data_IF_153419886268
#
_entry.id   IF_153419886268
#
_cell.length_a   1.000
_cell.length_b   1.000
_cell.length_c   1.000
_cell.angle_alpha   90.00
_cell.angle_beta   90.00
_cell.angle_gamma   90.00
#
_symmetry.space_group_name_H-M   'P 1'
#
loop_
_entity.id
_entity.type
_entity.pdbx_description
1 polymer ?
#
# COMPACT_ATOMS: atom_id res chain seq x y z
N UNK A 1 -23.71 -12.36 6.25
CA UNK A 1 -23.81 -10.33 6.01
C UNK A 1 -24.07 -9.91 4.74
N UNK A 2 -24.68 -8.79 4.58
CA UNK A 2 -24.81 -8.10 2.98
C UNK A 2 -23.83 -7.46 2.94
N UNK A 3 -23.72 -6.39 4.75
CA UNK A 3 -22.84 -5.23 4.56
C UNK A 3 -22.23 -5.67 5.63
N UNK A 4 -20.45 -4.86 5.31
CA UNK A 4 -19.79 -4.88 6.27
C UNK A 4 -19.20 -3.35 6.70
N UNK A 5 -19.58 -3.01 8.13
CA UNK A 5 -19.58 -2.08 9.04
C UNK A 5 -18.00 -1.84 8.99
N UNK A 6 -17.86 -1.08 8.61
CA UNK A 6 -16.21 -0.41 9.18
C UNK A 6 -16.13 0.53 10.38
N UNK A 7 -14.91 -0.15 11.33
CA UNK A 7 -15.19 1.71 11.96
C UNK A 7 -13.70 1.92 11.67
N UNK A 8 -12.83 3.27 11.74
CA UNK A 8 -11.72 3.81 10.85
C UNK A 8 -11.32 4.53 12.15
N UNK A 9 -9.99 3.86 12.81
CA UNK A 9 -9.19 4.41 13.36
C UNK A 9 -8.40 5.57 12.31
N UNK A 10 -8.22 7.18 13.11
CA UNK A 10 -7.63 7.88 12.39
C UNK A 10 -8.34 8.61 10.61
N UNK A 11 -8.64 10.07 11.21
CA UNK A 11 -9.54 10.99 10.10
C UNK A 11 -8.37 12.18 9.76
N UNK A 12 -7.42 11.46 9.06
CA UNK A 12 -6.48 13.07 7.97
C UNK A 12 -6.29 13.08 6.95
N UNK A 13 -5.91 13.67 6.39
CA UNK A 13 -5.82 13.79 5.32
C UNK A 13 -5.75 12.55 4.03
N UNK A 14 -5.54 11.47 3.88
CA UNK A 14 -5.63 9.99 3.11
C UNK A 14 -7.14 9.72 3.53
N UNK A 15 -7.83 10.17 4.49
CA UNK A 15 -9.45 9.32 4.80
C UNK A 15 -10.31 10.30 4.27
N UNK A 16 -9.91 11.79 4.08
CA UNK A 16 -10.38 12.55 3.80
C UNK A 16 -11.09 12.45 2.39
N UNK A 17 -10.14 12.34 1.30
CA UNK A 17 -10.70 12.16 -0.18
C UNK A 17 -10.14 11.15 -1.17
N UNK A 18 -9.43 10.11 -0.11
CA UNK A 18 -8.58 9.32 -1.57
C UNK A 18 -9.04 8.04 -0.92
N UNK A 19 -8.97 7.53 0.75
CA UNK A 19 -9.30 5.95 1.36
C UNK A 19 -10.85 6.14 1.59
N UNK A 20 -11.46 7.23 2.49
CA UNK A 20 -12.89 7.22 3.53
C UNK A 20 -13.52 7.01 2.56
N UNK A 21 -13.77 7.70 1.70
CA UNK A 21 -15.17 8.04 1.09
C UNK A 21 -15.37 6.52 0.42
N UNK A 22 -14.67 5.51 -0.20
CA UNK A 22 -14.90 3.92 -1.01
C UNK A 22 -15.70 3.23 0.34
N UNK A 23 -14.96 3.00 1.73
CA UNK A 23 -15.62 2.79 3.20
C UNK A 23 -17.36 2.69 3.14
N UNK A 24 -17.73 3.87 2.51
CA UNK A 24 -19.09 4.29 2.96
C UNK A 24 -19.80 4.56 1.64
N UNK A 25 -19.42 4.91 0.75
CA UNK A 25 -19.85 4.87 -0.49
C UNK A 25 -19.96 3.48 -1.40
N UNK A 26 -19.26 2.75 -1.45
CA UNK A 26 -19.10 1.39 -2.02
C UNK A 26 -20.01 0.21 -1.61
N UNK A 27 -21.12 -0.36 -3.00
CA UNK A 27 -21.91 -1.29 -2.45
C UNK A 27 -21.30 -2.61 -1.15
N UNK A 28 -22.52 -2.65 -0.80
CA UNK A 28 -22.24 -3.57 0.71
C UNK A 28 -20.87 -3.22 1.77
N UNK A 29 -21.08 -1.97 1.59
CA UNK A 29 -20.35 -1.28 2.42
C UNK A 29 -20.71 -0.13 3.72
N UNK A 30 -20.28 -0.19 4.71
CA UNK A 30 -20.71 1.21 5.70
C UNK A 30 -19.75 1.52 6.71
N UNK A 31 -19.46 3.12 6.78
CA UNK A 31 -18.57 3.86 7.43
C UNK A 31 -19.43 4.20 8.49
N UNK A 32 -19.55 2.95 10.08
CA UNK A 32 -20.27 3.51 10.86
C UNK A 32 -20.03 4.10 12.23
N UNK A 33 -18.52 3.95 12.27
CA UNK A 33 -17.52 5.00 13.82
C UNK A 33 -16.28 5.24 12.90
N UNK A 34 -16.38 6.46 13.65
CA UNK A 34 -14.65 6.81 13.51
C UNK A 34 -14.26 7.47 14.64
N UNK A 35 -12.71 7.16 14.94
CA UNK A 35 -11.90 7.37 16.04
C UNK A 35 -10.87 8.17 15.60
N UNK A 36 -11.01 9.32 16.38
CA UNK A 36 -9.69 10.44 16.40
C UNK A 36 -8.97 10.95 18.09
N UNK A 37 -7.79 11.13 17.59
CA UNK A 37 -7.28 11.36 19.31
C UNK A 37 -8.17 13.40 19.80
N UNK A 38 -8.08 13.76 18.83
CA UNK A 38 -8.82 15.28 18.91
C UNK A 38 -10.39 15.16 18.64
N UNK A 39 -10.86 15.39 19.87
CA UNK A 39 -12.58 15.59 19.68
C UNK A 39 -13.33 15.98 18.99
N UNK A 40 -13.10 17.37 18.69
CA UNK A 40 -13.40 18.48 17.77
C UNK A 40 -13.08 17.91 16.22
N UNK A 41 -11.76 17.60 15.95
CA UNK A 41 -11.58 17.14 14.56
C UNK A 41 -11.98 16.07 14.39
N UNK A 42 -12.52 15.38 14.74
CA UNK A 42 -13.36 13.48 14.53
C UNK A 42 -14.78 13.69 14.66
N UNK A 43 -14.86 14.79 15.76
CA UNK A 43 -16.66 15.10 15.29
C UNK A 43 -17.31 15.73 14.31
N UNK A 44 -16.18 17.04 13.72
CA UNK A 44 -16.10 17.94 12.24
C UNK A 44 -16.10 16.55 11.37
N UNK A 45 -15.31 15.30 11.66
CA UNK A 45 -15.25 14.74 10.16
C UNK A 45 -16.66 13.91 10.06
N UNK A 46 -16.52 13.55 11.43
CA UNK A 46 -18.18 12.63 11.29
C UNK A 46 -19.33 13.56 10.44
N UNK A 47 -19.44 14.63 11.00
CA UNK A 47 -20.82 15.58 10.95
C UNK A 47 -20.40 15.75 9.36
N UNK A 48 -19.00 15.93 8.83
CA UNK A 48 -19.27 16.13 7.39
C UNK A 48 -19.38 15.14 6.08
N UNK A 49 -19.03 13.61 7.02
CA UNK A 49 -19.51 12.40 5.86
C UNK A 49 -20.35 11.70 6.56
N UNK A 50 -21.31 12.14 7.60
CA UNK A 50 -22.27 11.51 7.90
C UNK A 50 -22.49 10.11 8.87
N UNK A 51 -21.27 10.18 9.63
CA UNK A 51 -20.99 9.01 10.47
C UNK A 51 -21.01 9.06 11.52
N UNK A 52 -22.48 8.46 12.20
CA UNK A 52 -22.91 8.56 13.51
C UNK A 52 -22.60 8.24 14.97
N UNK A 53 -20.92 7.44 14.90
CA UNK A 53 -20.70 7.12 16.12
C UNK A 53 -19.11 7.79 15.92
N UNK A 54 -18.62 8.37 17.36
CA UNK A 54 -17.62 8.87 17.26
C UNK A 54 -16.56 8.78 18.35
N UNK A 55 -15.74 8.26 18.30
CA UNK A 55 -14.62 8.09 19.35
C UNK A 55 -13.28 8.66 19.43
N UNK A 56 -12.69 9.04 20.92
CA UNK A 56 -11.90 9.51 21.06
C UNK A 56 -10.86 8.53 21.97
N UNK A 57 -11.04 6.91 21.95
CA UNK A 57 -10.02 5.90 22.30
C UNK A 57 -10.20 4.76 21.32
N UNK A 58 -8.90 4.30 20.80
CA UNK A 58 -9.52 3.30 19.69
C UNK A 58 -10.07 2.17 20.22
N UNK A 59 -9.43 1.35 21.75
CA UNK A 59 -10.18 0.40 22.25
C UNK A 59 -11.70 0.13 22.61
N UNK A 60 -12.62 1.62 22.69
CA UNK A 60 -14.12 1.76 22.68
C UNK A 60 -14.41 1.67 21.16
N UNK A 61 -14.33 1.85 20.01
CA UNK A 61 -14.55 1.50 18.51
C UNK A 61 -14.45 0.08 18.46
N UNK A 62 -13.23 -0.08 18.58
CA UNK A 62 -12.89 -1.74 18.88
C UNK A 62 -14.03 -2.54 19.17
N UNK A 63 -14.12 -2.25 20.34
CA UNK A 63 -15.00 -2.82 21.27
C UNK A 63 -16.52 -3.03 20.52
N UNK A 64 -17.21 -1.84 19.86
CA UNK A 64 -17.98 -1.55 19.52
C UNK A 64 -18.92 -2.51 18.47
N UNK A 65 -19.98 -3.36 19.31
CA UNK A 65 -20.88 -4.39 18.10
C UNK A 65 -21.44 -3.84 16.78
N UNK A 66 -21.43 -3.05 16.97
CA UNK A 66 -22.08 -2.35 15.09
C UNK A 66 -20.91 -2.53 14.59
N UNK A 67 -19.13 -3.08 14.66
CA UNK A 67 -18.19 -2.75 13.83
C UNK A 67 -17.62 -4.03 13.55
N UNK A 68 -17.90 -4.30 12.46
CA UNK A 68 -17.64 -6.06 12.10
C UNK A 68 -15.76 -5.63 11.71
N UNK A 69 -15.55 -5.09 10.96
CA UNK A 69 -13.87 -4.60 10.34
C UNK A 69 -13.60 -3.36 11.00
N UNK A 70 -12.30 -2.85 10.99
CA UNK A 70 -11.50 -1.50 11.52
C UNK A 70 -10.37 -1.16 10.20
N UNK A 71 -10.87 -0.17 10.03
CA UNK A 71 -9.63 0.24 9.03
C UNK A 71 -8.89 1.06 9.54
N UNK A 72 -7.37 1.08 9.68
CA UNK A 72 -6.44 1.88 10.61
C UNK A 72 -5.81 2.82 9.14
N UNK A 73 -5.55 4.12 9.39
CA UNK A 73 -5.28 5.29 8.71
C UNK A 73 -4.35 6.39 9.18
N UNK A 74 -4.02 5.65 10.30
CA UNK A 74 -3.09 6.71 11.02
C UNK A 74 -1.54 6.61 10.62
N UNK A 75 -0.54 6.75 11.00
CA UNK A 75 0.86 6.92 10.87
C UNK A 75 1.49 5.62 11.04
N UNK A 76 2.64 4.77 10.42
CA UNK A 76 3.11 3.54 10.29
C UNK A 76 3.34 3.19 11.37
N UNK A 77 3.95 4.06 12.92
CA UNK A 77 3.84 3.49 14.21
C UNK A 77 3.45 3.21 14.68
N UNK A 78 1.75 3.15 14.87
CA UNK A 78 1.17 3.25 15.08
C UNK A 78 -0.11 1.72 14.66
N UNK A 79 0.51 1.19 13.57
CA UNK A 79 -0.23 0.22 13.20
C UNK A 79 -0.21 -0.88 13.68
N UNK A 80 1.02 -1.88 14.30
CA UNK A 80 1.47 -2.90 14.93
C UNK A 80 0.15 -3.24 15.92
N UNK A 81 0.50 -2.13 16.98
CA UNK A 81 -0.35 -1.54 18.32
C UNK A 81 -1.95 -1.86 18.23
N UNK A 82 -2.65 -0.92 17.27
CA UNK A 82 -3.51 -1.22 16.83
C UNK A 82 -4.32 -2.08 15.93
N UNK A 83 -3.26 -3.12 15.33
CA UNK A 83 -3.77 -3.97 14.78
C UNK A 83 -4.17 -5.25 15.74
N UNK A 84 -2.98 -5.39 16.78
CA UNK A 84 -3.16 -6.64 17.89
C UNK A 84 -4.18 -6.51 18.53
N UNK A 85 -4.87 -4.95 18.40
CA UNK A 85 -5.96 -4.64 19.40
C UNK A 85 -7.56 -5.35 18.60
N UNK A 86 -7.04 -4.81 17.67
CA UNK A 86 -8.33 -5.64 16.41
C UNK A 86 -8.28 -6.56 16.44
N UNK A 87 -7.28 -7.63 16.15
CA UNK A 87 -7.01 -8.90 16.36
C UNK A 87 -7.59 -9.86 17.62
N UNK A 88 -7.10 -9.25 18.42
CA UNK A 88 -7.88 -9.64 20.17
C UNK A 88 -9.41 -9.68 20.33
N UNK A 89 -9.84 -8.50 19.31
CA UNK A 89 -11.26 -8.25 19.56
C UNK A 89 -11.96 -9.12 18.56
N UNK A 90 -11.30 -10.03 18.00
CA UNK A 90 -11.93 -11.06 16.63
C UNK A 90 -12.53 -10.37 15.76
N UNK A 91 -11.99 -9.09 15.27
CA UNK A 91 -12.37 -8.30 14.05
C UNK A 91 -11.68 -8.21 13.03
N UNK A 92 -12.17 -8.27 11.46
CA UNK A 92 -11.41 -8.20 10.43
C UNK A 92 -10.75 -6.99 10.71
N UNK A 93 -9.54 -6.67 9.81
CA UNK A 93 -8.97 -5.01 9.40
C UNK A 93 -8.49 -5.26 8.38
N UNK A 94 -8.18 -3.48 7.68
CA UNK A 94 -7.47 -3.09 6.77
C UNK A 94 -6.36 -1.93 7.62
N UNK A 95 -5.16 -2.30 6.92
CA UNK A 95 -4.23 -1.14 7.74
C UNK A 95 -3.88 -0.54 6.64
N UNK A 96 -3.44 0.97 6.60
CA UNK A 96 -2.59 1.36 5.52
C UNK A 96 -1.35 1.15 5.71
N UNK A 97 -0.58 1.18 4.41
CA UNK A 97 0.80 0.91 3.96
C UNK A 97 1.90 1.80 4.36
N UNK A 98 2.48 1.66 4.88
CA UNK A 98 3.70 0.33 4.85
C UNK A 98 2.53 -0.57 6.01
N UNK A 99 2.75 -1.91 5.87
CA UNK A 99 1.85 -2.41 7.00
C UNK A 99 2.13 -2.76 8.48
N UNK A 100 3.80 -2.39 8.28
CA UNK A 100 4.31 -1.54 9.81
C UNK A 100 5.57 -1.11 9.63
N UNK A 101 6.22 -1.08 10.48
CA UNK A 101 8.18 -0.50 10.42
C UNK A 101 9.15 -1.49 10.27
N UNK A 102 8.45 -2.94 10.20
CA UNK A 102 9.60 -3.60 9.80
C UNK A 102 8.73 -5.08 9.80
N UNK A 103 9.41 -6.05 9.00
CA UNK A 103 8.62 -7.26 8.44
C UNK A 103 8.60 -8.18 9.74
N UNK A 104 9.38 -8.11 10.77
CA UNK A 104 8.98 -7.90 12.09
C UNK A 104 7.43 -8.32 12.64
N UNK A 105 7.37 -6.64 12.62
CA UNK A 105 6.44 -6.54 13.57
C UNK A 105 4.96 -7.38 12.40
N UNK A 106 4.88 -6.91 10.71
CA UNK A 106 4.37 -7.40 9.90
C UNK A 106 3.76 -9.05 10.32
N UNK A 107 4.95 -9.75 10.79
CA UNK A 107 4.77 -11.12 10.98
C UNK A 107 4.15 -10.97 11.97
N UNK A 108 4.68 -10.78 13.00
CA UNK A 108 3.64 -10.61 14.24
C UNK A 108 2.47 -10.28 14.08
N UNK A 109 1.81 -9.27 13.46
CA UNK A 109 0.39 -8.90 13.17
C UNK A 109 -0.26 -9.80 11.95
N UNK A 110 0.58 -10.83 10.84
CA UNK A 110 0.16 -11.90 10.34
C UNK A 110 -0.91 -12.71 11.15
N UNK A 111 0.24 -13.33 11.89
CA UNK A 111 0.28 -14.61 12.85
C UNK A 111 -1.22 -14.43 13.80
N UNK A 112 -1.04 -12.82 14.66
CA UNK A 112 -2.35 -12.48 15.55
C UNK A 112 -3.53 -12.70 14.87
N UNK A 113 -4.11 -12.50 13.71
CA UNK A 113 -4.80 -12.70 12.71
C UNK A 113 -5.35 -14.10 12.15
N UNK A 114 -4.45 -14.39 12.20
CA UNK A 114 -4.18 -15.89 11.55
C UNK A 114 -4.72 -16.99 13.02
N UNK A 115 -4.16 -16.34 14.42
CA UNK A 115 -4.76 -17.00 15.25
C UNK A 115 -6.05 -16.73 15.88
N UNK A 116 -6.60 -15.44 15.24
CA UNK A 116 -7.94 -15.32 15.45
C UNK A 116 -8.86 -15.84 14.65
N UNK A 117 -8.58 -16.30 13.54
CA UNK A 117 -9.34 -16.28 12.17
C UNK A 117 -10.05 -15.47 12.14
N UNK A 118 -9.33 -14.23 11.63
CA UNK A 118 -10.05 -13.04 11.08
C UNK A 118 -8.61 -12.59 9.70
N UNK A 119 -9.40 -11.52 9.07
CA UNK A 119 -8.29 -11.09 7.99
C UNK A 119 -8.32 -9.76 8.37
N UNK A 120 -6.80 -9.89 7.84
CA UNK A 120 -5.83 -8.81 8.02
C UNK A 120 -5.49 -8.24 6.23
N UNK A 121 -6.18 -7.42 5.99
CA UNK A 121 -5.86 -6.44 4.83
C UNK A 121 -4.90 -5.62 4.63
N UNK A 122 -4.02 -4.83 3.53
CA UNK A 122 -3.02 -4.06 3.86
C UNK A 122 -3.35 -3.30 2.09
N UNK A 123 -3.31 -2.13 2.77
CA UNK A 123 -3.76 -0.89 1.15
C UNK A 123 -3.11 -1.17 0.70
N UNK A 124 -2.71 -2.08 -0.09
CA UNK A 124 -2.11 -2.42 -1.42
C UNK A 124 -3.15 -2.03 -2.84
N UNK A 125 -3.91 -0.78 -2.61
CA UNK A 125 -5.07 -1.00 -3.47
C UNK A 125 -4.79 -1.30 -4.75
N UNK A 126 -3.35 -1.00 -5.40
CA UNK A 126 -3.10 -1.21 -6.76
C UNK A 126 -3.52 -2.40 -7.46
N UNK A 127 -3.03 -3.25 -6.98
CA UNK A 127 -3.33 -4.88 -7.41
C UNK A 127 -4.72 -5.13 -7.92
N UNK A 128 -5.80 -4.26 -7.44
CA UNK A 128 -7.24 -4.21 -7.93
C UNK A 128 -7.83 -2.48 -8.69
N UNK A 129 -6.38 -1.96 -9.40
CA UNK A 129 -6.88 -0.90 -10.04
C UNK A 129 -6.85 -1.55 -11.70
N UNK A 130 -8.00 -1.32 -12.49
CA UNK A 130 -7.98 -1.93 -14.20
C UNK A 130 -6.89 -1.68 -14.69
N UNK A 131 -6.09 -0.12 -14.68
CA UNK A 131 -5.10 -0.23 -15.54
C UNK A 131 -3.82 -1.61 -14.66
N UNK A 132 -3.70 -1.92 -13.52
CA UNK A 132 -2.70 -2.94 -13.57
C UNK A 132 -3.09 -4.23 -13.71
N UNK A 133 -4.56 -4.51 -13.47
CA UNK A 133 -5.66 -5.80 -13.80
C UNK A 133 -4.83 -5.68 -15.31
N UNK A 134 -5.04 -4.81 -16.66
CA UNK A 134 -4.71 -4.79 -17.64
C UNK A 134 -3.23 -5.60 -18.01
N UNK A 135 -2.31 -4.96 -17.22
CA UNK A 135 -1.26 -5.55 -17.08
C UNK A 135 -0.70 -6.84 -17.12
N UNK A 136 -1.70 -7.20 -16.04
CA UNK A 136 -1.48 -8.87 -15.77
C UNK A 136 -2.21 -9.41 -16.61
N UNK A 137 -3.10 -9.17 -17.23
CA UNK A 137 -3.89 -9.90 -18.52
C UNK A 137 -2.77 -10.00 -19.80
N UNK A 138 -2.56 -8.82 -20.23
CA UNK A 138 -1.35 -9.05 -20.77
C UNK A 138 -0.05 -10.39 -21.08
N UNK A 139 0.50 -10.29 -19.40
CA UNK A 139 1.30 -10.94 -18.81
C UNK A 139 0.89 -12.15 -19.16
N UNK A 140 -0.59 -12.72 -18.54
CA UNK A 140 -1.28 -14.13 -18.52
C UNK A 140 -1.11 -14.36 -19.94
N UNK A 141 -1.36 -13.64 -20.83
CA UNK A 141 -1.94 -13.84 -22.01
C UNK A 141 -0.36 -14.23 -22.66
N UNK A 142 1.01 -14.21 -22.46
CA UNK A 142 2.31 -13.83 -22.94
C UNK A 142 2.39 -12.75 -24.09
N UNK A 143 1.81 -11.97 -24.28
CA UNK A 143 1.96 -10.80 -25.28
C UNK A 143 3.35 -10.71 -25.39
N UNK A 144 4.52 -10.60 -24.20
CA UNK A 144 6.07 -10.43 -24.50
C UNK A 144 6.99 -11.53 -24.05
N UNK A 145 6.13 -12.66 -24.17
CA UNK A 145 6.61 -14.08 -23.59
C UNK A 145 7.51 -14.33 -22.72
N UNK A 146 8.13 -14.95 -21.73
CA UNK A 146 9.26 -14.94 -20.62
C UNK A 146 9.52 -13.79 -20.31
N UNK A 147 9.21 -13.40 -18.99
CA UNK A 147 9.35 -12.07 -18.39
C UNK A 147 11.18 -12.39 -18.05
N UNK A 148 12.40 -11.69 -18.20
CA UNK A 148 13.13 -11.35 -18.27
C UNK A 148 13.90 -10.38 -17.41
N UNK A 149 13.45 -9.54 -17.29
CA UNK A 149 13.65 -8.23 -16.30
C UNK A 149 12.80 -7.03 -16.19
N UNK A 150 12.73 -6.82 -14.93
CA UNK A 150 11.83 -5.20 -14.23
C UNK A 150 13.00 -4.25 -14.25
N UNK A 151 12.47 -3.28 -14.64
CA UNK A 151 13.42 -1.69 -14.29
C UNK A 151 12.31 -0.83 -13.82
N UNK A 152 12.63 0.03 -12.34
CA UNK A 152 11.97 0.92 -11.94
C UNK A 152 12.76 2.00 -11.72
N UNK A 153 12.27 3.28 -11.91
CA UNK A 153 12.95 4.35 -11.56
C UNK A 153 12.00 5.11 -10.99
N UNK A 154 12.20 5.79 -9.53
CA UNK A 154 11.15 6.98 -9.18
C UNK A 154 11.90 7.62 -8.61
N UNK A 155 12.34 9.05 -9.27
CA UNK A 155 13.02 10.32 -9.32
C UNK A 155 11.86 11.44 -8.72
N UNK A 156 12.23 12.33 -7.77
CA UNK A 156 11.48 13.40 -7.39
C UNK A 156 12.44 14.58 -6.88
N UNK A 157 11.78 15.56 -7.30
CA UNK A 157 12.82 16.74 -6.75
C UNK A 157 11.96 16.91 -4.71
N UNK A 158 13.11 17.22 -4.14
CA UNK A 158 12.43 17.73 -2.82
C UNK A 158 11.52 18.48 -2.85
N UNK A 159 10.25 18.12 -1.50
CA UNK A 159 9.40 19.01 -1.75
C UNK A 159 9.75 20.32 -0.81
N UNK A 160 8.46 21.47 -1.52
CA UNK A 160 9.12 22.56 -0.44
C UNK A 160 9.21 22.43 1.30
N UNK A 161 8.22 21.89 1.84
CA UNK A 161 8.31 21.14 3.31
C UNK A 161 10.02 20.25 3.63
N UNK A 162 10.21 19.75 2.72
CA UNK A 162 11.82 19.37 2.83
C UNK A 162 12.57 20.38 2.99
N UNK A 163 12.76 21.13 1.76
CA UNK A 163 13.54 22.66 1.76
C UNK A 163 13.82 23.53 2.48
N UNK A 164 12.41 23.23 3.64
CA UNK A 164 12.31 24.29 4.53
C UNK A 164 12.49 23.43 6.01
N UNK A 165 12.83 22.71 5.84
CA UNK A 165 13.03 21.48 7.07
C UNK A 165 11.47 21.59 7.86
N UNK A 166 10.84 21.63 7.74
CA UNK A 166 9.20 21.87 8.13
C UNK A 166 8.78 20.32 8.93
N UNK A 167 8.85 20.42 9.82
CA UNK A 167 8.19 18.74 10.42
C UNK A 167 7.19 17.63 9.21
N UNK A 168 7.98 16.49 9.45
CA UNK A 168 6.91 15.59 8.21
C UNK A 168 7.20 14.04 8.63
N UNK A 169 6.53 13.83 9.15
CA UNK A 169 6.11 12.55 10.31
C UNK A 169 6.68 11.77 8.48
N UNK A 170 6.90 11.54 7.59
CA UNK A 170 6.93 11.08 6.55
C UNK A 170 8.48 10.48 6.21
N UNK A 171 9.60 11.56 6.91
CA UNK A 171 11.21 11.59 6.28
C UNK A 171 11.33 11.43 8.28
N UNK A 172 10.23 11.32 9.34
CA UNK A 172 10.88 10.47 10.39
C UNK A 172 10.78 8.91 10.36
N UNK A 173 12.43 8.70 10.52
CA UNK A 173 12.19 6.95 10.32
C UNK A 173 11.76 6.68 11.57
N UNK A 174 11.58 7.57 12.68
CA UNK A 174 10.81 6.50 14.11
C UNK A 174 9.20 6.33 13.69
N UNK A 175 8.66 6.96 12.52
CA UNK A 175 7.30 7.49 12.55
C UNK A 175 6.83 6.64 11.35
N UNK A 176 7.70 7.03 10.15
CA UNK A 176 7.36 6.01 8.85
C UNK A 176 8.51 5.05 8.27
N UNK A 177 9.14 4.19 9.33
CA UNK A 177 10.47 3.75 8.49
C UNK A 177 11.29 4.13 7.60
N UNK A 178 11.12 3.94 6.90
CA UNK A 178 12.18 4.19 5.71
C UNK A 178 11.86 5.65 4.90
N UNK A 179 11.45 6.32 5.32
CA UNK A 179 10.89 7.34 4.90
C UNK A 179 10.03 7.60 3.40
N UNK A 180 10.23 8.75 3.05
CA UNK A 180 9.62 8.50 0.89
C UNK A 180 10.11 7.08 0.90
N UNK A 181 11.22 6.00 0.73
CA UNK A 181 11.14 5.54 0.17
C UNK A 181 10.27 3.95 0.33
N UNK A 182 9.84 3.80 2.05
CA UNK A 182 8.70 2.75 2.52
C UNK A 182 7.80 3.48 1.96
N UNK A 183 7.31 4.44 2.12
CA UNK A 183 5.89 5.45 1.76
C UNK A 183 5.19 5.06 0.14
N UNK A 184 6.97 5.33 -0.65
CA UNK A 184 6.00 5.15 -2.21
C UNK A 184 6.61 4.02 -2.72
N UNK A 185 8.22 3.10 -2.32
CA UNK A 185 8.50 1.99 -2.79
C UNK A 185 7.25 0.45 -2.72
N UNK A 186 6.97 0.67 -1.48
CA UNK A 186 6.18 -0.25 -0.93
C UNK A 186 4.76 -0.69 -1.79
N UNK A 187 4.20 0.64 -2.60
CA UNK A 187 3.36 -0.05 -3.67
C UNK A 187 3.77 -0.59 -4.93
N UNK A 188 4.96 -0.10 -5.45
CA UNK A 188 5.30 -0.96 -6.37
C UNK A 188 6.12 -1.76 -6.48
N UNK A 189 6.77 -2.18 -4.97
CA UNK A 189 7.48 -3.83 -4.86
C UNK A 189 5.98 -4.76 -4.40
N UNK A 190 5.42 -4.20 -3.81
CA UNK A 190 3.94 -5.21 -3.63
C UNK A 190 3.22 -5.42 -4.85
N UNK A 191 3.22 -4.12 -6.20
CA UNK A 191 2.89 -4.84 -7.37
C UNK A 191 3.32 -5.57 -8.30
N UNK A 192 4.52 -5.23 -8.22
CA UNK A 192 5.71 -6.19 -8.78
C UNK A 192 5.47 -7.50 -8.35
N UNK A 193 5.44 -7.98 -7.14
CA UNK A 193 5.28 -9.75 -6.45
C UNK A 193 3.52 -9.89 -6.99
N UNK A 194 2.66 -9.21 -6.72
CA UNK A 194 1.16 -9.51 -7.70
C UNK A 194 1.53 -9.86 -8.88
N UNK A 195 2.23 -8.95 -9.96
CA UNK A 195 2.16 -9.40 -11.34
C UNK A 195 3.42 -10.59 -11.73
N UNK A 196 4.07 -10.46 -11.16
CA UNK A 196 5.21 -11.49 -11.26
C UNK A 196 6.10 -12.68 -10.28
N UNK A 197 5.02 -13.12 -9.27
CA UNK A 197 5.65 -13.75 -7.79
C UNK A 197 6.55 -13.15 -7.32
N UNK A 198 6.76 -14.18 -5.91
CA UNK A 198 7.85 -13.78 -5.10
C UNK A 198 9.09 -13.54 -5.53
N UNK A 199 9.47 -12.26 -4.70
CA UNK A 199 10.50 -11.78 -4.93
C UNK A 199 11.69 -12.41 -3.72
N UNK A 200 12.76 -13.82 -3.98
CA UNK A 200 13.28 -14.60 -3.02
C UNK A 200 15.06 -14.24 -2.91
N UNK A 201 16.10 -13.52 -3.60
CA UNK A 201 16.76 -12.24 -3.39
C UNK A 201 17.09 -11.49 -3.63
N UNK A 202 17.54 -10.51 -2.32
CA UNK A 202 17.11 -8.76 -2.05
C UNK A 202 18.49 -8.57 -1.79
N UNK A 203 19.14 -7.38 -2.44
CA UNK A 203 20.36 -6.30 -2.32
C UNK A 203 19.95 -5.02 -2.67
N UNK A 204 20.86 -3.62 -1.85
CA UNK A 204 20.36 -2.40 -1.89
C UNK A 204 21.38 -1.80 -1.37
N UNK A 205 21.46 -0.60 -1.38
CA UNK A 205 22.27 0.57 -0.68
C UNK A 205 21.58 1.57 -1.05
N UNK A 206 21.65 2.50 0.57
CA UNK A 206 20.94 3.77 0.69
C UNK A 206 22.03 4.59 0.82
N UNK A 207 21.66 5.96 0.71
CA UNK A 207 22.36 7.36 1.37
C UNK A 207 21.41 8.10 1.35
N UNK A 208 22.14 8.83 2.01
CA UNK A 208 21.75 10.44 2.81
C UNK A 208 22.30 11.90 1.49
N UNK A 209 21.92 12.00 0.37
CA UNK A 209 22.49 12.80 -0.38
C UNK A 209 22.49 14.48 -0.04
N UNK A 210 21.33 14.51 0.14
CA UNK A 210 20.98 16.12 0.46
C UNK A 210 21.18 16.56 1.76
N UNK A 211 21.13 15.94 3.04
CA UNK A 211 20.77 15.84 4.26
C UNK A 211 19.57 16.84 4.49
N UNK A 212 18.47 17.13 4.23
CA UNK A 212 17.21 17.62 4.40
C UNK A 212 16.28 17.10 5.33
N UNK A 213 16.33 15.30 5.41
CA UNK A 213 15.60 15.12 6.69
C UNK A 213 16.96 13.81 7.31
N UNK A 214 15.79 13.57 8.09
CA UNK A 214 16.64 12.12 9.31
C UNK A 214 16.62 10.67 8.05
N UNK A 215 15.11 10.39 7.23
CA UNK A 215 15.50 8.96 6.54
C UNK A 215 16.52 9.25 4.82
N UNK A 216 16.40 8.45 4.68
CA UNK A 216 17.52 7.83 3.40
C UNK A 216 16.94 8.77 2.44
N UNK A 217 17.19 9.61 1.20
CA UNK A 217 16.96 10.08 0.14
C UNK A 217 16.90 9.44 -0.92
N UNK A 218 17.84 8.73 -1.40
CA UNK A 218 18.63 7.96 -2.20
C UNK A 218 18.67 6.16 -1.67
N UNK A 219 17.92 5.69 -2.79
CA UNK A 219 17.78 4.25 -2.63
C UNK A 219 18.03 3.34 -3.81
N UNK A 220 19.37 2.59 -3.53
CA UNK A 220 18.77 1.42 -5.00
C UNK A 220 18.85 0.18 -4.52
N UNK A 221 18.48 -0.64 -5.30
CA UNK A 221 18.31 -2.20 -4.87
C UNK A 221 17.94 -3.25 -6.63
N UNK A 222 18.17 -4.16 -6.24
CA UNK A 222 18.06 -5.14 -7.63
C UNK A 222 17.60 -7.04 -6.73
N UNK A 223 17.32 -7.21 -6.86
CA UNK A 223 16.32 -8.70 -6.86
C UNK A 223 16.05 -9.62 -7.75
N UNK A 224 15.81 -10.84 -7.46
CA UNK A 224 15.28 -12.03 -8.22
C UNK A 224 13.71 -12.51 -7.73
N UNK A 225 13.11 -12.83 -8.76
CA UNK A 225 12.03 -13.28 -8.24
C UNK A 225 12.05 -14.61 -8.61
N UNK A 226 11.10 -15.04 -7.91
CA UNK A 226 10.95 -17.03 -7.85
C UNK A 226 11.18 -17.47 -9.45
N UNK A 227 11.04 -17.03 -10.74
CA UNK A 227 10.85 -17.51 -11.43
C UNK A 227 11.91 -17.44 -12.47
N UNK A 228 13.02 -16.50 -11.63
CA UNK A 228 14.64 -16.18 -12.32
C UNK A 228 14.67 -15.08 -13.33
N UNK A 229 13.06 -14.12 -13.27
CA UNK A 229 13.51 -12.52 -13.38
C UNK A 229 14.15 -11.75 -12.46
N UNK A 230 15.00 -10.72 -13.07
CA UNK A 230 15.83 -10.26 -12.19
C UNK A 230 14.65 -8.95 -12.18
N UNK A 231 15.14 -7.95 -11.15
CA UNK A 231 14.74 -6.60 -11.25
C UNK A 231 15.56 -5.57 -10.83
N UNK A 232 15.53 -4.45 -11.38
CA UNK A 232 16.23 -3.32 -10.23
C UNK A 232 15.18 -2.44 -9.90
N UNK A 233 15.36 -1.23 -9.23
CA UNK A 233 15.09 0.23 -8.59
C UNK A 233 15.74 0.76 -8.15
N UNK A 234 15.58 2.18 -8.29
CA UNK A 234 16.37 3.27 -8.19
C UNK A 234 15.39 4.65 -7.80
N UNK A 235 15.33 4.81 -6.58
CA UNK A 235 14.45 6.21 -5.80
C UNK A 235 15.35 7.12 -5.31
N UNK A 236 15.02 8.19 -5.55
CA UNK A 236 15.85 9.30 -5.45
C UNK A 236 14.66 10.09 -5.22
N UNK A 237 14.57 11.10 -3.68
CA UNK A 237 13.80 12.29 -3.67
C UNK A 237 14.46 13.51 -3.47
N UNK A 238 15.59 13.71 -4.04
CA UNK A 238 16.17 15.15 -3.86
C UNK A 238 16.66 15.00 -5.52
N UNK A 239 16.31 14.76 -6.64
CA UNK A 239 16.62 14.56 -8.22
C UNK A 239 16.09 16.06 -8.95
N UNK A 240 16.52 16.37 -9.59
CA UNK A 240 16.27 17.49 -10.45
C UNK A 240 14.98 17.46 -11.07
N UNK A 241 14.42 16.02 -11.26
CA UNK A 241 13.19 15.65 -12.16
C UNK A 241 12.18 14.91 -11.38
N UNK A 242 10.95 14.63 -12.13
CA UNK A 242 10.12 13.72 -11.69
C UNK A 242 10.05 12.23 -12.74
N UNK A 243 10.60 11.59 -12.78
CA UNK A 243 10.20 10.48 -13.08
C UNK A 243 9.42 8.84 -12.40
N UNK A 244 8.53 8.38 -13.29
CA UNK A 244 8.53 7.46 -12.58
C UNK A 244 7.76 6.22 -13.88
N UNK A 245 8.73 5.31 -14.08
CA UNK A 245 8.65 4.41 -14.94
C UNK A 245 9.08 2.88 -14.33
N UNK A 246 8.43 1.98 -15.21
CA UNK A 246 8.35 0.69 -14.95
C UNK A 246 8.19 0.27 -16.13
N UNK A 247 9.49 -1.16 -16.29
CA UNK A 247 9.53 -1.66 -17.86
C UNK A 247 9.83 -3.06 -17.62
N UNK A 248 8.62 -3.38 -18.08
CA UNK A 248 8.75 -5.23 -17.48
C UNK A 248 9.59 -5.40 -19.41
N UNK A 249 10.64 -6.63 -19.62
CA UNK A 249 11.46 -6.56 -20.28
C UNK A 249 11.19 -8.45 -20.59
N UNK A 250 10.66 -8.80 -21.90
CA UNK A 250 9.91 -10.24 -21.95
C UNK A 250 10.90 -10.81 -23.22
N UNK A 251 10.74 -11.80 -23.25
CA UNK A 251 11.57 -12.12 -24.41
C UNK A 251 11.03 -12.24 -25.77
N UNK A 252 9.85 -11.34 -26.02
CA UNK A 252 9.52 -11.03 -27.31
C UNK A 252 9.01 -9.75 -27.34
N UNK A 253 8.81 -8.91 -26.18
CA UNK A 253 8.41 -7.76 -26.10
C UNK A 253 8.80 -6.79 -24.66
N UNK A 254 7.73 -5.63 -24.56
CA UNK A 254 8.05 -5.02 -22.88
C UNK A 254 6.75 -4.36 -23.18
N UNK A 255 5.84 -4.24 -21.86
CA UNK A 255 5.50 -3.63 -21.20
C UNK A 255 5.86 -1.98 -20.38
N UNK A 256 5.41 -1.22 -20.38
CA UNK A 256 5.81 0.37 -19.75
C UNK A 256 4.42 1.06 -19.17
N UNK A 257 4.93 1.26 -17.86
CA UNK A 257 3.73 2.29 -17.28
C UNK A 257 4.30 2.92 -15.73
N UNK A 258 3.62 3.69 -15.25
CA UNK A 258 3.87 4.39 -14.19
C UNK A 258 3.02 3.84 -12.85
N UNK A 259 3.82 3.87 -11.73
CA UNK A 259 3.08 3.09 -10.43
C UNK A 259 2.21 3.92 -9.99
N UNK A 260 2.15 5.59 -10.14
CA UNK A 260 1.82 6.71 -10.04
C UNK A 260 1.08 7.70 -10.33
N UNK A 261 1.69 7.72 -11.13
CA UNK A 261 1.02 8.45 -12.97
C UNK A 261 -0.16 7.85 -13.39
N UNK A 262 -0.35 8.94 -14.32
CA UNK A 262 -2.14 8.24 -15.02
C UNK A 262 -1.72 7.80 -16.57
N UNK A 263 -0.15 8.23 -16.75
CA UNK A 263 -0.09 7.49 -18.54
C UNK A 263 -0.32 6.47 -18.89
N UNK A 264 -0.87 6.17 -19.77
CA UNK A 264 -1.38 5.21 -20.79
C UNK A 264 -0.65 4.16 -19.89
N UNK A 265 -0.78 2.78 -20.03
CA UNK A 265 -0.46 1.24 -20.11
C UNK A 265 0.08 1.12 -21.30
N UNK A 266 1.60 0.48 -21.50
CA UNK A 266 1.89 0.57 -22.95
C UNK A 266 2.87 -0.53 -23.41
N UNK A 267 1.93 -1.67 -24.67
CA UNK A 267 2.60 -2.59 -24.72
C UNK A 267 3.50 -2.73 -26.01
N UNK A 268 4.05 -3.08 -25.84
CA UNK A 268 5.62 -2.87 -27.43
C UNK A 268 6.02 -4.42 -27.66
N UNK A 269 5.56 -4.87 -28.29
CA UNK A 269 5.41 -6.43 -28.70
C UNK A 269 5.17 -7.06 -30.21
N UNK A 270 4.95 -7.96 -31.22
CA UNK A 270 4.79 -7.77 -32.16
C UNK A 270 3.29 -7.41 -32.78
N UNK A 271 2.20 -6.56 -31.66
CA UNK A 271 1.53 -5.62 -31.87
C UNK A 271 1.88 -4.33 -30.87
N UNK A 272 2.02 -3.64 -30.53
CA UNK A 272 1.70 -2.08 -29.91
C UNK A 272 0.54 -1.75 -29.99
N UNK A 273 0.07 -1.53 -28.60
CA UNK A 273 -1.02 -1.48 -27.90
C UNK A 273 -0.26 -0.01 -26.64
N UNK A 274 -1.41 1.19 -26.77
CA UNK A 274 -1.68 1.96 -25.58
C UNK A 274 -3.11 2.30 -25.40
N UNK A 275 -3.18 2.16 -23.68
CA UNK A 275 -4.20 2.21 -23.52
C UNK A 275 -4.41 3.58 -22.51
N UNK A 276 -5.17 4.30 -22.09
CA UNK A 276 -5.24 5.31 -21.28
C UNK A 276 -6.72 4.75 -20.31
N UNK A 277 -6.15 4.41 -19.26
CA UNK A 277 -7.36 3.78 -18.40
C UNK A 277 -6.94 4.65 -17.33
N UNK A 278 -8.44 5.22 -17.01
CA UNK A 278 -8.86 6.18 -15.78
C UNK A 278 -8.75 5.54 -14.37
N UNK A 279 -8.21 6.13 -13.55
CA UNK A 279 -8.36 5.96 -11.94
C UNK A 279 -9.96 6.18 -11.74
N UNK A 280 -10.63 5.33 -11.02
CA UNK A 280 -12.05 5.40 -10.10
C UNK A 280 -11.58 6.87 -9.15
N UNK A 281 -12.95 7.55 -9.39
CA UNK A 281 -12.93 8.96 -8.50
C UNK A 281 -12.20 8.65 -6.86
N UNK A 282 -12.64 7.46 -6.42
CA UNK A 282 -12.14 7.17 -4.92
C UNK A 282 -11.06 6.10 -5.08
N UNK A 283 -9.46 6.15 -4.93
CA UNK A 283 -8.88 5.33 -5.28
C UNK A 283 -8.40 4.15 -4.90
N UNK A 284 -8.84 3.83 -3.80
CA UNK A 284 -9.54 2.53 -2.62
C UNK A 284 -10.66 2.05 -3.20
N UNK A 285 -11.50 2.15 -3.74
CA UNK A 285 -13.30 1.86 -4.75
C UNK A 285 -12.62 0.46 -5.24
N UNK A 286 -11.97 -0.45 -6.03
CA UNK A 286 -11.96 -1.64 -6.31
C UNK A 286 -11.17 -2.59 -5.09
N UNK A 287 -10.39 -2.16 -4.16
CA UNK A 287 -10.00 -2.33 -3.27
C UNK A 287 -11.20 -2.79 -1.39
N UNK A 288 -12.29 -1.75 -1.52
CA UNK A 288 -12.91 -1.86 -0.46
C UNK A 288 -14.01 -3.01 -1.10
N UNK A 289 -14.20 -2.84 -2.22
CA UNK A 289 -14.96 -3.89 -2.79
C UNK A 289 -14.27 -5.30 -3.10
N UNK A 290 -13.28 -5.83 -3.02
CA UNK A 290 -12.52 -7.04 -2.71
C UNK A 290 -12.35 -7.27 -1.49
N UNK A 291 -12.26 -6.74 -0.76
CA UNK A 291 -12.38 -6.77 0.64
C UNK A 291 -13.54 -7.18 1.56
N UNK A 292 -14.59 -6.79 0.82
CA UNK A 292 -15.81 -6.71 1.39
C UNK A 292 -16.69 -8.23 0.40
N UNK A 293 -16.57 -8.45 -0.30
CA UNK A 293 -16.41 -9.80 -1.36
C UNK A 293 -16.01 -10.90 -0.15
N UNK A 294 -14.58 -10.96 0.26
CA UNK A 294 -14.15 -11.75 1.08
C UNK A 294 -14.41 -11.95 2.70
N UNK A 295 -14.73 -11.04 2.77
CA UNK A 295 -15.11 -10.79 4.42
C UNK A 295 -16.60 -11.94 4.16
N UNK A 296 -17.62 -11.65 2.96
CA UNK A 296 -18.79 -12.38 2.79
C UNK A 296 -18.37 -13.98 2.38
N UNK A 297 -17.16 -14.34 1.93
CA UNK A 297 -16.69 -15.59 1.44
C UNK A 297 -17.35 -15.80 0.23
N UNK A 298 -17.60 -14.30 -1.08
CA UNK A 298 -18.16 -14.50 -2.21
C UNK A 298 -16.72 -14.55 -3.20
N UNK A 299 -15.78 -14.30 -3.06
CA UNK A 299 -14.44 -13.89 -3.62
C UNK A 299 -13.29 -14.09 -3.25
N UNK A 300 -12.60 -14.84 -3.36
CA UNK A 300 -11.11 -14.71 -2.68
C UNK A 300 -10.20 -12.92 -3.39
N UNK A 301 -9.68 -12.15 -2.52
CA UNK A 301 -9.13 -10.98 -2.74
C UNK A 301 -7.89 -11.14 -1.69
N UNK A 302 -6.78 -10.58 -3.05
CA UNK A 302 -5.03 -11.17 -2.74
C UNK A 302 -4.57 -9.79 -1.86
N UNK A 303 -5.39 -9.11 -1.60
CA UNK A 303 -4.22 -7.82 -0.63
C UNK A 303 -4.12 -8.22 0.67
N UNK A 304 -4.24 -9.31 1.46
CA UNK A 304 -3.98 -9.66 2.57
C UNK A 304 -2.45 -9.83 3.03
N UNK A 305 -2.46 -9.91 4.03
CA UNK A 305 -0.93 -9.20 5.30
C UNK A 305 -0.48 -10.25 4.84
N UNK A 306 -0.02 -11.68 4.55
CA UNK A 306 0.39 -13.12 4.09
C UNK A 306 1.78 -12.64 2.77
N UNK A 307 0.85 -11.53 1.71
CA UNK A 307 1.50 -10.95 0.56
C UNK A 307 2.24 -10.01 1.22
N UNK A 308 1.39 -9.26 2.31
CA UNK A 308 2.03 -7.59 2.48
C UNK A 308 3.49 -7.77 3.04
N UNK A 309 3.77 -8.65 4.13
CA UNK A 309 4.98 -9.34 4.83
C UNK A 309 5.88 -9.51 3.87
N UNK A 310 5.58 -10.25 2.69
CA UNK A 310 6.61 -10.81 1.60
C UNK A 310 7.05 -8.89 1.47
N UNK A 311 6.44 -8.13 1.13
CA UNK A 311 6.83 -7.04 0.42
C UNK A 311 7.39 -5.92 1.74
N UNK A 312 7.07 -6.07 2.93
CA UNK A 312 7.84 -5.50 3.87
C UNK A 312 9.27 -6.05 3.90
N UNK A 313 9.64 -7.27 3.81
CA UNK A 313 10.98 -8.11 4.27
C UNK A 313 11.59 -7.84 2.80
N UNK A 314 11.30 -7.14 1.84
CA UNK A 314 11.98 -6.70 0.46
C UNK A 314 12.51 -5.34 0.96
N UNK A 315 11.44 -4.45 1.47
CA UNK A 315 11.77 -3.00 1.91
C UNK A 315 13.25 -3.43 3.07
N UNK A 316 13.16 -4.19 4.39
CA UNK A 316 14.11 -4.30 4.95
C UNK A 316 15.38 -4.68 4.34
N UNK A 317 15.11 -5.84 3.36
CA UNK A 317 16.55 -6.58 2.62
C UNK A 317 17.24 -5.10 2.17
N UNK A 318 16.16 -4.48 1.38
CA UNK A 318 16.77 -3.24 0.31
C UNK A 318 17.63 -2.03 1.37
N UNK A 319 16.85 -1.77 2.52
CA UNK A 319 17.13 -1.19 3.36
C UNK A 319 18.27 -1.75 4.43
N UNK A 320 19.04 -2.93 4.59
CA UNK A 320 20.26 -3.56 4.91
C UNK A 320 19.22 -3.56 6.69
N UNK A 321 18.30 -3.69 6.59
CA UNK A 321 18.03 -3.78 8.26
C UNK A 321 17.68 -5.38 8.79
N UNK A 322 17.66 -6.13 7.52
CA UNK A 322 18.03 -7.94 7.96
C UNK A 322 18.66 -8.59 7.53
N UNK A 323 19.72 -9.33 8.25
CA UNK A 323 20.77 -10.19 7.19
C UNK A 323 20.40 -11.12 5.99
N UNK A 324 20.93 -11.55 5.44
CA UNK A 324 20.98 -12.52 4.16
C UNK A 324 20.38 -14.31 4.93
#
# INVERSE_FOLDING_TARGET
MDVVRWGMIGCGDVTERKSGPAFYKAPGSALVAVMGRRAEAVEDYAARHGIGRVYTNAQALIDDPEVDAVYIATPPDSHHAYSLLVAAAGKHCCVEKPMSLSSTQSKEMQQAFDEAGRYLFVSYYRRSLPRFQRVREWLAQGHIGDVRQLTWSLLKPPSQKDLEQQVNWRTDPAVAGGGYFADLASHGLDLFQYLLGDIVNVNGFTARQAGLYAAEDAVVGSWRFASGALGIGCWNFVADRHEDRVELIGSQGRIVFSVFGDEPVRLEAKEALSEYIQHPEHIQWYHVLGMNAHIRGEREYAALAREAVKTDWVMDRILGRVEA
#
